data_IF_278069534544
#
_entry.id   IF_278069534544
#
_cell.length_a   1.000
_cell.length_b   1.000
_cell.length_c   1.000
_cell.angle_alpha   90.00
_cell.angle_beta   90.00
_cell.angle_gamma   90.00
#
_symmetry.space_group_name_H-M   'P 1'
#
loop_
_entity.id
_entity.type
_entity.pdbx_description
1 polymer ?
#
# COMPACT_ATOMS: atom_id res chain seq x y z
N UNK A 1 -7.64 -13.95 12.32
CA UNK A 1 -6.28 -13.08 11.49
C UNK A 1 -5.83 -11.85 11.98
N UNK A 2 -4.87 -11.29 12.96
CA UNK A 2 -4.49 -10.18 13.46
C UNK A 2 -3.73 -9.82 12.17
N UNK A 3 -3.68 -8.66 11.20
CA UNK A 3 -3.42 -7.68 10.74
C UNK A 3 -3.20 -6.37 11.32
N UNK A 4 -1.92 -6.20 11.18
CA UNK A 4 -1.11 -4.77 11.41
C UNK A 4 -1.76 -3.66 11.18
N UNK A 5 -2.18 -2.67 12.00
CA UNK A 5 -2.82 -1.75 11.58
C UNK A 5 -2.10 -0.76 11.74
N UNK A 6 -1.78 0.20 11.29
CA UNK A 6 -0.82 1.09 11.13
C UNK A 6 -1.79 2.45 11.88
N UNK A 7 -1.65 3.06 12.50
CA UNK A 7 -2.00 4.48 12.77
C UNK A 7 -1.45 5.45 12.75
N UNK A 8 -2.07 5.93 11.86
CA UNK A 8 -2.00 7.59 11.41
C UNK A 8 -2.83 8.83 11.79
N UNK A 9 -2.75 9.96 11.72
CA UNK A 9 -3.35 11.08 12.52
C UNK A 9 -5.22 11.00 11.21
N UNK A 10 -4.95 10.72 10.47
CA UNK A 10 -6.11 10.91 9.92
C UNK A 10 -6.81 9.29 9.72
N UNK A 11 -6.38 8.64 10.14
CA UNK A 11 -7.10 6.96 10.65
C UNK A 11 -6.22 6.00 10.76
N UNK A 12 -7.14 4.94 11.39
CA UNK A 12 -6.10 3.65 11.31
C UNK A 12 -6.44 3.10 9.79
N UNK A 13 -5.41 2.57 9.37
CA UNK A 13 -5.39 1.74 7.43
C UNK A 13 -5.07 0.53 8.35
N UNK A 14 -5.00 -0.34 7.16
CA UNK A 14 -4.29 -1.31 7.41
C UNK A 14 -4.27 -2.00 5.84
N UNK A 15 -2.87 -2.54 5.88
CA UNK A 15 -2.12 -2.71 4.54
C UNK A 15 -2.84 -3.84 3.71
N UNK A 16 -3.04 -3.64 2.07
CA UNK A 16 -3.52 -4.70 1.54
C UNK A 16 -2.59 -4.65 0.08
N UNK A 17 -1.89 -5.31 -0.58
CA UNK A 17 -1.32 -5.70 -1.52
C UNK A 17 -1.80 -5.66 -2.63
N UNK A 18 -2.49 -4.63 -2.84
CA UNK A 18 -2.95 -4.22 -4.00
C UNK A 18 -2.16 -2.51 -4.68
N UNK A 19 -1.80 -3.24 -5.86
CA UNK A 19 -0.82 -2.05 -6.47
C UNK A 19 -1.36 -1.80 -8.07
N UNK A 20 -1.81 -0.33 -8.40
CA UNK A 20 -1.90 -0.15 -9.52
C UNK A 20 -0.92 0.91 -10.13
N UNK A 21 -0.26 0.55 -11.40
CA UNK A 21 0.28 1.60 -11.75
C UNK A 21 0.00 1.90 -13.19
N UNK A 22 0.20 2.78 -12.85
CA UNK A 22 -0.71 3.92 -14.49
C UNK A 22 0.48 4.25 -15.28
N UNK A 23 1.14 4.02 -15.27
CA UNK A 23 2.98 4.72 -16.19
C UNK A 23 3.43 3.66 -16.54
N UNK A 24 4.22 3.61 -17.52
CA UNK A 24 5.31 2.33 -17.48
C UNK A 24 6.52 2.98 -16.28
N UNK A 25 6.97 4.24 -16.04
CA UNK A 25 7.73 4.33 -15.11
C UNK A 25 7.09 4.12 -13.49
N UNK A 26 5.88 3.86 -13.08
CA UNK A 26 5.02 2.84 -12.34
C UNK A 26 6.13 2.00 -12.04
N UNK A 27 5.53 1.07 -12.93
CA UNK A 27 6.69 0.02 -13.04
C UNK A 27 7.92 -0.64 -12.89
N UNK A 28 8.57 0.23 -13.10
CA UNK A 28 10.05 0.32 -12.56
C UNK A 28 10.32 0.60 -10.99
N UNK A 29 9.16 1.14 -10.36
CA UNK A 29 8.76 1.19 -8.78
C UNK A 29 8.79 -0.26 -8.09
N UNK A 30 7.92 -1.05 -9.16
CA UNK A 30 7.31 -2.39 -8.30
C UNK A 30 8.84 -2.79 -8.07
N UNK A 31 10.05 -3.37 -8.60
CA UNK A 31 10.98 -3.63 -8.41
C UNK A 31 11.89 -2.98 -6.49
N UNK A 32 11.63 -1.97 -6.49
CA UNK A 32 11.71 -0.86 -5.66
C UNK A 32 11.46 -1.36 -4.42
N UNK A 33 9.95 -1.02 -4.59
CA UNK A 33 8.68 -1.36 -3.11
C UNK A 33 9.16 -2.89 -3.17
N UNK A 34 8.99 -4.12 -4.03
CA UNK A 34 9.54 -4.88 -3.37
C UNK A 34 10.88 -5.22 -2.60
N UNK A 35 11.70 -4.36 -2.87
CA UNK A 35 13.14 -4.14 -1.90
C UNK A 35 12.23 -3.74 -0.46
N UNK A 36 11.69 -2.40 -0.46
CA UNK A 36 11.10 -2.16 0.58
C UNK A 36 10.74 -3.46 1.25
N UNK A 37 9.45 -3.54 1.00
CA UNK A 37 8.72 -5.24 1.63
C UNK A 37 9.72 -6.63 2.13
N UNK A 38 10.09 -6.54 1.65
CA UNK A 38 11.28 -7.75 2.06
C UNK A 38 11.96 -7.39 2.69
N UNK A 39 12.20 -6.07 2.88
CA UNK A 39 13.16 -4.92 4.56
C UNK A 39 11.95 -4.81 5.32
N UNK A 40 10.67 -4.95 5.39
CA UNK A 40 9.76 -4.32 6.43
C UNK A 40 10.27 -4.24 7.74
N UNK A 41 11.30 -5.73 7.94
CA UNK A 41 11.62 -5.90 9.61
C UNK A 41 12.54 -5.21 9.92
N UNK A 42 13.36 -4.32 8.96
CA UNK A 42 14.74 -3.42 9.22
C UNK A 42 14.21 -1.57 9.05
N UNK A 43 13.64 -1.41 10.36
CA UNK A 43 13.07 0.05 10.42
C UNK A 43 13.84 1.06 9.56
N UNK A 44 15.42 0.74 10.01
CA UNK A 44 16.69 2.00 9.39
C UNK A 44 16.63 1.97 8.09
N UNK A 45 15.87 1.54 7.29
CA UNK A 45 15.83 1.46 6.02
C UNK A 45 14.64 2.44 5.79
N UNK A 46 12.79 1.98 5.86
CA UNK A 46 12.25 2.79 6.44
C UNK A 46 12.25 4.68 7.06
N UNK A 47 13.41 4.12 7.72
CA UNK A 47 13.76 5.64 8.41
C UNK A 47 14.49 6.84 7.47
N UNK A 48 15.63 6.12 6.70
CA UNK A 48 16.61 6.55 5.26
C UNK A 48 15.31 6.99 4.64
N UNK A 49 14.12 6.61 3.74
CA UNK A 49 13.42 6.77 2.89
C UNK A 49 12.32 8.03 3.35
N UNK A 50 11.85 7.75 4.82
CA UNK A 50 11.12 9.18 5.12
C UNK A 50 11.15 10.07 5.92
N UNK A 51 12.79 9.55 6.26
CA UNK A 51 13.38 10.96 6.97
C UNK A 51 12.75 10.69 8.72
N UNK A 52 13.91 11.32 9.59
CA UNK A 52 13.24 10.71 11.25
C UNK A 52 12.44 11.83 11.42
N UNK A 53 11.97 13.04 10.62
CA UNK A 53 11.25 13.72 11.66
C UNK A 53 9.96 12.76 11.26
N UNK A 54 9.56 12.17 10.12
CA UNK A 54 8.35 11.54 10.01
C UNK A 54 8.09 10.37 10.73
N UNK A 55 9.10 9.84 11.28
CA UNK A 55 8.87 8.05 11.93
C UNK A 55 8.78 9.00 13.54
N UNK A 56 9.22 10.30 13.92
CA UNK A 56 8.83 11.23 15.18
C UNK A 56 7.62 11.57 14.88
N UNK A 57 6.98 11.82 14.16
CA UNK A 57 5.73 12.49 13.26
C UNK A 57 4.75 11.07 13.72
N UNK A 58 4.99 9.96 13.33
CA UNK A 58 4.21 8.51 12.73
C UNK A 58 3.91 7.99 14.71
N UNK A 59 4.98 8.27 15.30
CA UNK A 59 5.23 7.67 16.35
C UNK A 59 4.55 8.17 17.83
N UNK A 60 4.39 9.92 17.34
CA UNK A 60 3.30 11.03 18.15
C UNK A 60 1.55 10.94 17.53
N UNK A 61 1.67 10.02 16.49
CA UNK A 61 0.72 10.00 15.74
C UNK A 61 -0.51 11.27 15.84
N UNK A 62 0.93 12.24 14.70
CA UNK A 62 0.95 13.37 14.07
C UNK A 62 1.43 13.62 12.51
N UNK A 63 1.42 12.06 12.17
CA UNK A 63 1.63 11.55 10.72
C UNK A 63 0.20 11.39 10.05
N UNK A 64 -0.62 12.55 8.97
CA UNK A 64 -1.20 11.57 7.86
C UNK A 64 -0.91 10.85 6.98
N UNK A 65 -1.30 9.77 6.67
CA UNK A 65 -1.18 8.95 5.38
C UNK A 65 -0.58 9.30 4.31
N UNK A 66 -1.27 10.36 3.78
CA UNK A 66 -1.24 11.31 2.39
C UNK A 66 0.62 12.05 2.60
N UNK A 67 0.77 12.66 3.71
CA UNK A 67 1.79 13.09 4.12
C UNK A 67 3.30 12.01 3.89
N UNK A 68 2.75 11.44 4.48
CA UNK A 68 4.14 10.46 4.34
C UNK A 68 4.59 9.92 2.80
N UNK A 69 2.91 9.43 2.52
CA UNK A 69 3.24 9.53 0.40
C UNK A 69 3.38 10.39 -0.11
N UNK A 70 3.36 11.64 0.51
CA UNK A 70 3.78 13.01 -0.13
C UNK A 70 5.38 12.84 -0.59
N UNK A 71 5.90 12.37 0.77
CA UNK A 71 7.27 12.47 0.96
C UNK A 71 8.40 11.35 0.53
N UNK A 72 7.60 10.25 0.16
CA UNK A 72 7.80 8.93 -0.36
C UNK A 72 7.80 9.35 -2.04
N UNK A 73 6.99 10.12 -2.19
CA UNK A 73 6.65 10.32 -3.46
C UNK A 73 8.06 11.45 -4.57
N UNK A 74 8.10 12.63 -3.40
CA UNK A 74 9.54 13.15 -4.22
C UNK A 74 10.41 12.56 -3.40
N UNK A 75 10.98 11.57 -2.67
CA UNK A 75 12.06 11.03 -2.79
C UNK A 75 12.08 10.13 -4.08
N UNK A 76 11.16 9.60 -4.33
CA UNK A 76 11.88 8.50 -5.35
C UNK A 76 11.12 8.85 -7.03
N UNK A 77 11.28 10.24 -6.87
CA UNK A 77 10.45 11.14 -8.01
C UNK A 77 9.50 10.42 -8.78
N UNK A 78 8.38 10.09 -7.98
CA UNK A 78 7.13 9.09 -8.76
C UNK A 78 6.04 9.85 -7.67
N UNK A 79 4.78 9.31 -8.75
CA UNK A 79 3.12 10.46 -7.57
C UNK A 79 2.96 8.67 -6.96
N UNK A 80 2.89 9.21 -5.99
CA UNK A 80 2.50 8.10 -5.08
C UNK A 80 0.92 8.21 -4.18
N UNK A 81 -0.08 7.72 -4.62
CA UNK A 81 -1.06 7.69 -3.75
C UNK A 81 -1.71 6.57 -2.90
N UNK A 82 -2.51 6.49 -1.56
CA UNK A 82 -3.03 5.49 -1.01
C UNK A 82 -4.53 5.59 -2.06
N UNK A 83 -5.38 4.35 -2.01
CA UNK A 83 -6.33 4.06 -2.41
C UNK A 83 -7.26 3.60 -1.47
N UNK A 84 -7.92 4.69 -0.46
CA UNK A 84 -8.79 3.66 0.35
C UNK A 84 -10.03 3.18 0.20
N UNK A 85 -10.10 1.77 0.47
CA UNK A 85 -10.92 0.60 0.02
C UNK A 85 -12.23 0.82 1.26
N UNK A 86 -13.55 1.72 1.34
CA UNK A 86 -14.37 1.51 2.18
C UNK A 86 -14.88 -0.26 1.94
N UNK A 87 -14.40 -1.16 1.73
CA UNK A 87 -14.53 -2.87 1.71
C UNK A 87 -13.83 -3.49 2.16
N UNK A 88 -14.23 -3.69 3.74
CA UNK A 88 -12.65 -4.85 4.68
C UNK A 88 -12.67 -6.30 3.39
N UNK A 89 -14.37 -6.36 2.70
CA UNK A 89 -14.08 -7.50 2.28
C UNK A 89 -12.90 -8.00 0.86
N UNK A 90 -13.16 -6.64 0.18
CA UNK A 90 -12.38 -6.75 -1.12
C UNK A 90 -10.39 -6.95 -0.94
N UNK A 91 -10.24 -6.59 0.61
CA UNK A 91 -8.65 -7.17 0.58
C UNK A 91 -8.16 -8.52 1.46
N UNK A 92 -9.35 -9.37 1.07
CA UNK A 92 -9.12 -10.89 1.15
C UNK A 92 -7.95 -11.14 0.34
N UNK A 93 -6.66 -11.71 0.58
CA UNK A 93 -5.38 -11.80 -0.54
C UNK A 93 -6.13 -12.94 -1.14
N UNK A 94 -5.80 -12.83 -1.94
CA UNK A 94 -5.89 -13.95 -3.47
C UNK A 94 -4.84 -14.40 -3.90
N UNK A 95 -4.06 -15.01 -2.57
CA UNK A 95 -2.83 -15.85 -2.60
C UNK A 95 -2.54 -17.17 -3.60
N UNK A 96 -3.71 -17.70 -4.19
CA UNK A 96 -3.47 -18.55 -4.47
C UNK A 96 -4.39 -18.51 -6.22
N UNK A 97 -3.70 -19.51 -7.25
CA UNK A 97 -4.43 -19.90 -8.37
C UNK A 97 -6.22 -19.85 -8.71
N UNK A 98 -6.76 -20.83 -7.56
CA UNK A 98 -7.68 -20.71 -7.21
C UNK A 98 -9.11 -19.97 -7.10
N UNK A 99 -8.36 -18.74 -6.60
CA UNK A 99 -9.32 -17.34 -6.88
C UNK A 99 -9.29 -16.73 -8.11
N UNK A 100 -8.35 -16.93 -8.95
CA UNK A 100 -8.60 -16.59 -10.43
C UNK A 100 -9.65 -17.12 -11.00
N UNK A 101 -10.47 -18.09 -11.09
CA UNK A 101 -11.35 -18.80 -11.60
C UNK A 101 -12.64 -18.25 -11.30
N UNK A 102 -12.72 -17.82 -9.69
CA UNK A 102 -13.78 -17.42 -9.10
C UNK A 102 -13.94 -15.76 -9.65
N UNK A 103 -13.29 -15.18 -9.33
CA UNK A 103 -12.77 -13.53 -10.14
C UNK A 103 -13.24 -13.41 -11.70
N UNK A 104 -12.80 -14.41 -11.96
CA UNK A 104 -13.63 -14.76 -13.83
C UNK A 104 -14.94 -15.15 -13.90
N UNK A 105 -15.81 -16.02 -12.90
CA UNK A 105 -17.04 -16.28 -12.87
C UNK A 105 -17.85 -15.02 -12.71
N UNK A 106 -17.39 -14.17 -11.67
CA UNK A 106 -18.40 -13.32 -10.88
C UNK A 106 -18.24 -12.06 -11.92
N UNK A 107 -17.13 -11.69 -12.62
CA UNK A 107 -17.57 -10.52 -13.86
C UNK A 107 -17.99 -10.80 -14.96
N UNK A 108 -17.92 -12.10 -15.42
CA UNK A 108 -18.58 -12.51 -16.75
C UNK A 108 -20.22 -12.64 -16.13
N UNK A 109 -20.54 -12.97 -15.06
CA UNK A 109 -22.16 -12.56 -14.37
C UNK A 109 -22.61 -10.93 -14.52
N UNK A 110 -21.34 -10.15 -14.46
CA UNK A 110 -21.62 -8.30 -14.03
C UNK A 110 -21.64 -8.22 -15.71
N UNK A 111 -20.97 -8.32 -16.58
CA UNK A 111 -21.44 -7.73 -17.91
C UNK A 111 -22.53 -8.58 -18.61
N UNK A 112 -23.46 -9.24 -17.80
CA UNK A 112 -24.21 -9.32 -18.72
C UNK A 112 -26.24 -8.66 -17.77
N UNK A 113 -26.15 -8.31 -16.98
CA UNK A 113 -27.21 -7.24 -16.68
C UNK A 113 -27.05 -5.44 -17.05
#
# INVERSE_FOLDING_TARGET
MKKTVLRFRDGDFCGCNLFAFLTPRGREIAAFWRQIENQRKKPLRLIGLLGWRAVIRYRLGWLPLDEALARLSRRLDIRIRAVILPYAHAAVDVDTLSDYELVQAGVAAARKS
#
